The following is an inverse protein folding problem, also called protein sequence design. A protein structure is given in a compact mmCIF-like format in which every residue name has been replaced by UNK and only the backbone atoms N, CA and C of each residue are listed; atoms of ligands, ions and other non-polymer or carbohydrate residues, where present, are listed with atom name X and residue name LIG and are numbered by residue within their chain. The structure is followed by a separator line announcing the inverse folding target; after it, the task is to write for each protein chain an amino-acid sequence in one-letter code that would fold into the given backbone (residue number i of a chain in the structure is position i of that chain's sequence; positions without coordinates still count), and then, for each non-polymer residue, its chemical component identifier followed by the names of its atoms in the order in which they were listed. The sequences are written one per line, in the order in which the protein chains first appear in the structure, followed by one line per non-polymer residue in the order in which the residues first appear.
data_IF_644315559065
#
_entry.id   IF_644315559065
#
_cell.length_a   1.000
_cell.length_b   1.000
_cell.length_c   1.000
_cell.angle_alpha   90.00
_cell.angle_beta   90.00
_cell.angle_gamma   90.00
#
_symmetry.space_group_name_H-M   'P 1'
#
loop_
_entity.id
_entity.type
_entity.pdbx_description
1 polymer ?
#
# COMPACT_ATOMS: atom_id res chain seq x y z
N UNK A 1 -49.42 27.75 -28.30
CA UNK A 1 -48.98 26.37 -28.46
C UNK A 1 -48.15 25.86 -29.43
N UNK A 2 -46.15 26.00 -28.91
CA UNK A 2 -45.49 25.52 -29.39
C UNK A 2 -45.01 24.52 -29.40
N UNK A 3 -45.14 23.14 -30.31
CA UNK A 3 -44.88 22.09 -30.35
C UNK A 3 -43.32 21.67 -30.35
N UNK A 4 -42.99 20.93 -29.01
CA UNK A 4 -41.83 20.54 -28.33
C UNK A 4 -41.44 19.54 -29.73
N UNK A 5 -39.96 19.65 -30.43
CA UNK A 5 -39.55 18.62 -30.78
C UNK A 5 -38.17 18.29 -30.18
N UNK A 6 -38.72 17.17 -29.74
CA UNK A 6 -37.57 15.69 -29.38
C UNK A 6 -37.00 15.64 -30.60
N UNK A 7 -35.70 15.51 -30.35
CA UNK A 7 -34.52 14.76 -31.35
C UNK A 7 -33.34 14.49 -30.30
N UNK A 8 -33.45 13.14 -30.45
CA UNK A 8 -32.07 12.21 -30.32
C UNK A 8 -30.99 12.63 -29.85
N UNK A 9 -30.50 11.91 -28.88
CA UNK A 9 -29.62 10.98 -27.90
C UNK A 9 -29.03 10.74 -28.89
N UNK A 10 -27.77 11.00 -29.16
CA UNK A 10 -26.41 10.68 -29.91
C UNK A 10 -26.00 9.82 -29.06
N UNK A 11 -25.99 8.28 -29.08
CA UNK A 11 -25.06 7.51 -29.00
C UNK A 11 -23.83 7.60 -28.80
N UNK A 12 -23.00 7.78 -28.02
CA UNK A 12 -21.22 7.80 -28.10
C UNK A 12 -20.58 6.68 -28.85
N UNK A 13 -20.67 5.47 -29.45
CA UNK A 13 -20.04 4.25 -29.74
C UNK A 13 -19.48 4.75 -31.16
N UNK A 14 -17.94 4.92 -30.89
CA UNK A 14 -16.98 4.52 -31.95
C UNK A 14 -15.84 4.30 -31.57
N UNK A 15 -15.31 3.64 -30.80
CA UNK A 15 -14.05 3.02 -30.29
C UNK A 15 -13.10 2.93 -32.04
N UNK A 16 -12.32 4.20 -32.04
CA UNK A 16 -11.18 4.35 -33.06
C UNK A 16 -10.01 3.86 -33.04
N UNK A 17 -10.65 2.52 -33.33
CA UNK A 17 -9.14 2.10 -34.31
C UNK A 17 -7.81 2.01 -34.22
N UNK A 18 -6.85 1.02 -33.32
CA UNK A 18 -5.48 0.71 -32.90
C UNK A 18 -4.98 0.57 -34.62
N UNK A 19 -4.39 1.50 -35.20
CA UNK A 19 -3.14 1.79 -35.74
C UNK A 19 -2.13 2.92 -35.70
N UNK A 20 -1.10 3.06 -34.13
CA UNK A 20 0.01 3.49 -34.25
C UNK A 20 0.44 3.48 -32.44
N UNK A 21 0.76 1.88 -32.73
CA UNK A 21 1.48 1.42 -31.25
C UNK A 21 2.47 2.11 -30.75
N UNK A 22 2.73 1.63 -29.37
CA UNK A 22 3.78 2.08 -28.49
C UNK A 22 3.69 3.55 -27.76
N UNK A 23 3.23 4.86 -28.69
CA UNK A 23 3.56 5.95 -28.04
C UNK A 23 2.38 6.48 -27.02
N UNK A 24 1.00 6.41 -26.54
CA UNK A 24 0.43 6.33 -25.82
C UNK A 24 0.59 5.71 -24.50
N UNK A 25 1.01 4.15 -24.70
CA UNK A 25 1.09 3.36 -23.49
C UNK A 25 2.69 3.56 -22.69
N UNK A 26 3.43 4.18 -23.82
CA UNK A 26 4.91 4.63 -23.17
C UNK A 26 4.19 5.60 -22.27
N UNK A 27 3.52 6.74 -22.89
CA UNK A 27 3.24 8.31 -22.07
C UNK A 27 2.74 7.92 -20.54
N UNK A 28 1.44 6.96 -20.45
CA UNK A 28 1.17 5.97 -19.43
C UNK A 28 1.96 5.99 -18.28
N UNK A 29 2.77 5.17 -19.02
CA UNK A 29 3.78 4.45 -18.13
C UNK A 29 5.07 5.03 -17.43
N UNK A 30 4.88 6.28 -18.06
CA UNK A 30 5.96 7.09 -17.47
C UNK A 30 5.35 8.14 -16.81
N UNK A 31 4.24 7.85 -16.95
CA UNK A 31 3.68 9.54 -16.02
C UNK A 31 3.19 8.71 -14.68
N UNK A 32 3.08 7.11 -14.77
CA UNK A 32 3.06 6.02 -13.73
C UNK A 32 4.22 6.11 -12.92
N UNK A 33 5.57 5.97 -13.33
CA UNK A 33 6.79 5.41 -13.11
C UNK A 33 7.31 6.92 -11.95
N UNK A 34 6.90 8.43 -12.93
CA UNK A 34 7.27 9.34 -12.04
C UNK A 34 6.31 9.55 -10.70
N UNK A 35 5.11 8.74 -10.56
CA UNK A 35 4.59 8.88 -9.43
C UNK A 35 4.66 7.68 -8.44
N UNK A 36 5.33 6.69 -9.03
CA UNK A 36 5.70 5.61 -7.75
C UNK A 36 7.26 6.04 -7.32
N UNK A 37 8.27 6.62 -8.25
CA UNK A 37 9.30 7.31 -7.73
C UNK A 37 9.03 8.11 -6.42
N UNK A 38 8.11 9.17 -7.02
CA UNK A 38 7.68 10.05 -5.40
C UNK A 38 7.08 9.67 -4.30
N UNK A 39 6.18 8.41 -4.49
CA UNK A 39 5.73 7.53 -3.51
C UNK A 39 6.72 6.78 -2.90
N UNK A 40 8.38 6.28 -3.45
CA UNK A 40 8.82 5.40 -2.67
C UNK A 40 9.98 6.41 -1.93
N UNK A 41 10.04 8.17 -2.60
CA UNK A 41 11.27 9.12 -2.18
C UNK A 41 10.36 9.04 -0.41
N UNK A 42 9.11 9.78 -0.74
CA UNK A 42 7.89 10.12 0.68
C UNK A 42 8.34 8.74 1.46
N UNK A 43 8.13 7.31 1.03
CA UNK A 43 8.13 6.57 1.79
C UNK A 43 9.66 6.32 2.77
N UNK A 44 10.33 6.42 1.74
CA UNK A 44 11.84 6.63 2.48
C UNK A 44 11.96 7.60 3.39
N UNK A 45 10.99 8.55 3.14
CA UNK A 45 11.52 9.90 4.28
C UNK A 45 10.67 9.39 5.91
N UNK A 46 9.38 8.88 5.33
CA UNK A 46 8.66 8.57 6.59
C UNK A 46 8.96 7.37 7.17
N UNK A 47 9.56 6.37 6.55
CA UNK A 47 10.11 5.03 7.08
C UNK A 47 11.17 4.62 7.27
N UNK A 48 12.60 5.49 7.90
CA UNK A 48 13.85 6.07 7.66
C UNK A 48 14.51 4.64 7.61
N UNK A 49 14.25 3.27 8.65
CA UNK A 49 14.43 2.37 9.06
C UNK A 49 14.40 1.07 7.51
N UNK A 50 13.28 1.20 6.36
CA UNK A 50 13.53 1.09 5.39
C UNK A 50 13.95 1.56 4.20
N UNK A 51 14.71 3.03 4.32
CA UNK A 51 15.52 3.40 3.41
C UNK A 51 16.41 3.12 2.47
N UNK A 52 16.94 1.84 3.27
CA UNK A 52 18.22 1.27 2.47
C UNK A 52 17.57 0.54 0.94
N UNK A 53 16.66 -0.07 1.64
CA UNK A 53 16.07 -1.60 0.78
C UNK A 53 14.90 -0.54 -0.60
N UNK A 54 14.24 0.50 0.12
CA UNK A 54 13.38 1.74 -1.09
C UNK A 54 14.04 2.45 -1.41
N UNK A 55 15.39 2.90 -1.27
CA UNK A 55 16.60 3.23 -2.49
C UNK A 55 17.49 2.03 -2.94
N UNK A 56 17.62 0.93 -2.98
CA UNK A 56 18.14 -0.11 -3.60
C UNK A 56 17.15 -0.15 -4.78
N UNK A 57 15.33 -0.58 -4.54
CA UNK A 57 14.70 -0.79 -5.49
C UNK A 57 14.41 0.10 -6.31
N UNK A 58 14.67 1.44 -6.10
CA UNK A 58 14.44 2.58 -6.67
C UNK A 58 15.75 2.81 -7.55
N UNK A 59 17.06 2.27 -7.06
CA UNK A 59 17.83 2.15 -8.58
C UNK A 59 18.03 1.33 -9.65
N UNK A 60 17.18 -0.17 -8.74
CA UNK A 60 17.05 -1.32 -10.08
C UNK A 60 16.25 -0.39 -10.92
N UNK A 61 15.13 0.21 -10.50
CA UNK A 61 13.76 0.68 -11.29
C UNK A 61 14.63 1.88 -12.47
N UNK A 62 15.44 2.61 -11.74
CA UNK A 62 16.08 3.67 -12.60
C UNK A 62 16.98 3.08 -13.83
N UNK A 63 18.03 1.58 -13.45
CA UNK A 63 18.38 1.44 -14.45
C UNK A 63 17.47 0.69 -15.26
N UNK A 64 16.38 0.08 -15.27
CA UNK A 64 15.63 -0.39 -16.22
C UNK A 64 15.07 0.72 -17.21
N UNK A 65 14.59 1.69 -16.53
CA UNK A 65 14.08 2.71 -17.17
C UNK A 65 15.39 3.56 -18.14
N UNK A 66 16.29 3.72 -17.95
CA UNK A 66 18.11 3.85 -19.34
C UNK A 66 17.96 3.09 -19.42
N UNK A 67 18.20 1.89 -19.36
CA UNK A 67 18.09 0.74 -20.68
C UNK A 67 16.58 0.54 -21.83
N UNK A 68 15.67 1.06 -21.46
CA UNK A 68 14.33 1.31 -22.13
C UNK A 68 15.07 2.84 -22.92
N UNK A 69 15.80 3.46 -22.26
CA UNK A 69 15.67 5.09 -23.02
C UNK A 69 16.85 5.04 -23.94
N UNK A 70 18.17 3.50 -24.29
CA UNK A 70 18.83 3.11 -24.96
C UNK A 70 17.57 2.61 -26.10
N UNK A 71 16.70 1.86 -25.63
CA UNK A 71 16.20 0.84 -26.94
C UNK A 71 15.37 1.78 -27.74
N UNK A 72 15.98 1.24 -29.47
CA UNK A 72 15.05 1.85 -30.36
C UNK A 72 13.58 1.33 -30.95
N UNK A 73 13.24 -0.28 -30.09
CA UNK A 73 12.85 -0.91 -30.46
C UNK A 73 11.72 -0.66 -29.08
N UNK A 74 10.57 -0.02 -29.95
CA UNK A 74 9.33 0.34 -28.56
C UNK A 74 8.82 -0.63 -28.06
N UNK A 75 8.68 -1.70 -28.63
CA UNK A 75 8.12 -3.01 -27.59
C UNK A 75 9.22 -3.47 -26.62
N UNK A 76 10.36 -3.88 -26.88
CA UNK A 76 11.31 -3.67 -26.06
C UNK A 76 11.41 -2.65 -24.69
N UNK A 77 10.67 -1.55 -24.77
CA UNK A 77 11.00 -0.48 -24.36
C UNK A 77 10.10 -0.29 -23.30
N UNK A 78 8.61 -0.92 -24.03
CA UNK A 78 7.75 -0.60 -23.03
C UNK A 78 8.06 -2.05 -22.00
N UNK A 79 8.07 -2.59 -22.38
CA UNK A 79 8.33 -3.86 -21.67
C UNK A 79 9.84 -3.54 -20.65
N UNK A 80 10.30 -2.91 -20.15
CA UNK A 80 11.64 -2.23 -19.64
C UNK A 80 10.76 -1.30 -18.86
N UNK A 81 9.45 -0.30 -19.02
CA UNK A 81 9.16 0.45 -18.40
C UNK A 81 8.54 -0.29 -17.45
N UNK A 82 7.74 -1.07 -18.08
CA UNK A 82 6.96 -2.36 -17.37
C UNK A 82 7.70 -3.15 -16.08
N UNK A 83 8.61 -3.62 -16.27
CA UNK A 83 9.54 -4.13 -15.61
C UNK A 83 10.20 -3.26 -14.38
N UNK A 84 10.39 -1.85 -14.91
CA UNK A 84 10.77 -0.48 -13.43
C UNK A 84 9.52 -0.23 -13.14
N UNK A 85 8.06 -0.55 -13.14
CA UNK A 85 6.99 -0.46 -12.76
C UNK A 85 6.71 -1.07 -11.82
N UNK A 86 6.91 -2.07 -11.94
CA UNK A 86 6.69 -3.16 -11.04
C UNK A 86 7.92 -2.91 -9.85
N UNK A 87 8.84 -3.24 -10.00
CA UNK A 87 9.67 -2.90 -9.00
C UNK A 87 8.77 -1.70 -8.10
N UNK A 88 8.72 -0.61 -8.79
CA UNK A 88 8.27 0.49 -7.52
C UNK A 88 7.06 0.65 -7.22
N UNK A 89 6.44 -1.03 -8.10
CA UNK A 89 5.06 -1.35 -7.31
C UNK A 89 5.16 -2.50 -6.02
N UNK A 90 6.26 -3.23 -5.72
CA UNK A 90 6.52 -3.77 -4.70
C UNK A 90 5.79 -3.63 -3.67
N UNK A 91 5.05 -5.26 -3.30
CA UNK A 91 4.14 -5.61 -2.18
C UNK A 91 4.54 -4.70 -1.15
N UNK A 92 5.69 -5.01 -0.63
CA UNK A 92 5.56 -4.38 0.48
C UNK A 92 5.50 -2.57 0.46
N UNK A 93 5.79 -1.98 -0.54
CA UNK A 93 5.34 -0.38 -0.84
C UNK A 93 4.47 -0.28 -0.11
N UNK A 94 3.42 -0.96 -0.08
CA UNK A 94 1.84 -0.68 0.09
C UNK A 94 1.91 -0.92 2.09
N UNK A 95 2.10 -2.12 1.78
CA UNK A 95 2.30 -2.59 3.46
C UNK A 95 3.30 -2.02 4.49
N UNK A 96 3.85 -0.78 4.24
CA UNK A 96 4.35 0.24 4.95
C UNK A 96 3.37 0.98 5.44
N UNK A 97 2.52 1.61 4.57
CA UNK A 97 1.51 2.20 4.32
C UNK A 97 0.00 1.78 4.82
N UNK A 98 -0.30 0.64 5.18
CA UNK A 98 -1.03 -0.14 5.67
C UNK A 98 -0.54 -0.73 7.27
N UNK A 99 1.05 -1.07 7.95
CA UNK A 99 0.87 -1.29 8.96
C UNK A 99 0.76 0.11 9.59
N UNK A 100 0.71 1.46 9.20
CA UNK A 100 0.79 2.54 10.17
C UNK A 100 -0.33 2.81 10.22
N UNK A 101 -1.08 2.50 9.73
CA UNK A 101 -2.80 2.99 9.94
C UNK A 101 -2.98 1.92 10.55
N UNK A 102 -3.15 0.56 10.33
CA UNK A 102 -3.81 -0.77 11.31
C UNK A 102 -3.31 -0.14 12.94
N UNK A 103 -1.89 -0.07 12.57
CA UNK A 103 -1.22 0.20 14.45
C UNK A 103 -2.28 0.94 15.10
N UNK A 104 -2.27 2.57 14.31
CA UNK A 104 -2.82 4.21 14.92
C UNK A 104 -4.31 3.10 15.57
N UNK A 105 -5.28 2.61 14.59
CA UNK A 105 -6.67 1.75 14.70
C UNK A 105 -6.74 1.19 15.88
N UNK A 106 -5.08 -0.25 16.69
CA UNK A 106 -4.76 -0.68 17.18
C UNK A 106 -5.33 -0.17 18.33
N UNK A 107 -3.96 1.47 18.74
CA UNK A 107 -3.71 2.00 19.77
C UNK A 107 -4.99 3.23 20.04
N UNK A 108 -6.18 3.22 18.91
CA UNK A 108 -6.80 3.97 19.28
C UNK A 108 -8.36 2.82 19.81
N UNK A 109 -8.17 1.88 19.65
CA UNK A 109 -9.30 0.73 20.24
C UNK A 109 -8.71 0.24 21.76
N UNK A 110 -7.74 -0.05 21.78
CA UNK A 110 -6.93 0.10 23.05
C UNK A 110 -7.15 1.20 23.86
N UNK A 111 -6.94 2.11 23.82
CA UNK A 111 -8.12 3.02 24.60
C UNK A 111 -9.38 3.12 25.22
N UNK A 112 -9.86 2.86 24.31
CA UNK A 112 -11.53 2.56 24.36
C UNK A 112 -11.85 1.63 25.22
N UNK A 113 -10.85 0.76 25.31
CA UNK A 113 -11.01 -0.69 26.27
C UNK A 113 -10.60 -0.87 27.50
N UNK A 114 -9.66 0.39 27.66
CA UNK A 114 -8.84 1.25 29.36
C UNK A 114 -10.39 1.59 29.94
N UNK A 115 -10.94 2.33 29.26
CA UNK A 115 -11.64 3.76 29.73
C UNK A 115 -12.99 2.81 29.80
N UNK A 116 -13.36 1.50 29.36
CA UNK A 116 -15.05 0.80 29.85
C UNK A 116 -14.59 0.10 31.18
N UNK A 117 -15.33 -0.41 32.55
CA UNK A 117 -15.17 -1.31 33.04
C UNK A 117 -15.46 -2.26 32.47
N UNK A 118 -15.20 -3.27 32.65
CA UNK A 118 -15.17 -4.78 32.80
C UNK A 118 -15.30 -5.48 34.23
N UNK A 119 -16.17 -6.86 34.55
CA UNK A 119 -16.26 -7.75 35.57
C UNK A 119 -16.62 -8.68 35.20
N UNK A 120 -15.98 -10.06 36.39
CA UNK A 120 -16.27 -11.04 36.13
C UNK A 120 -14.96 -11.80 34.90
N UNK A 121 -15.56 -12.45 34.11
CA UNK A 121 -14.80 -13.81 32.97
C UNK A 121 -14.86 -12.07 31.59
N UNK A 122 -15.62 -11.09 31.67
CA UNK A 122 -15.07 -10.48 30.21
C UNK A 122 -13.56 -9.35 31.19
N UNK A 123 -13.35 -9.02 32.55
CA UNK A 123 -12.28 -8.53 32.89
C UNK A 123 -10.94 -9.28 32.94
N UNK A 124 -10.75 -10.60 32.70
CA UNK A 124 -9.79 -11.71 32.38
C UNK A 124 -9.98 -11.57 30.96
N UNK A 125 -10.82 -12.14 29.93
CA UNK A 125 -10.65 -11.27 28.59
C UNK A 125 -10.24 -10.27 28.37
N UNK A 126 -10.34 -9.09 28.57
CA UNK A 126 -10.25 -7.99 28.70
C UNK A 126 -8.64 -7.88 28.62
N UNK A 127 -8.32 -7.83 29.95
CA UNK A 127 -7.12 -7.91 30.33
C UNK A 127 -6.27 -8.80 29.40
N UNK A 128 -6.42 -9.70 28.75
CA UNK A 128 -5.61 -10.89 27.79
C UNK A 128 -5.71 -10.20 26.42
N UNK A 129 -6.45 -10.10 25.76
CA UNK A 129 -6.41 -9.34 24.99
C UNK A 129 -6.07 -8.02 24.78
N UNK A 130 -5.71 -6.94 25.75
CA UNK A 130 -4.68 -5.71 25.55
C UNK A 130 -3.13 -5.71 26.18
N UNK A 131 -3.46 -7.30 26.64
CA UNK A 131 -1.52 -7.68 26.82
C UNK A 131 -1.14 -8.20 25.61
N UNK A 132 -2.24 -9.06 24.38
CA UNK A 132 -1.81 -9.66 23.13
C UNK A 132 -1.68 -8.58 22.50
N UNK A 133 -2.59 -7.27 22.33
CA UNK A 133 -2.45 -6.32 21.80
C UNK A 133 -1.30 -5.43 21.62
N UNK A 134 -0.90 -5.21 23.13
CA UNK A 134 0.55 -4.56 23.36
C UNK A 134 1.71 -5.44 23.03
N UNK A 135 1.90 -6.16 22.95
CA UNK A 135 2.83 -7.50 22.35
C UNK A 135 3.00 -7.33 20.98
N UNK A 136 1.70 -6.73 20.31
CA UNK A 136 1.70 -6.61 18.69
C UNK A 136 2.17 -5.51 18.69
N UNK A 137 1.95 -4.29 19.25
CA UNK A 137 1.98 -3.41 19.30
C UNK A 137 4.03 -2.72 19.64
N UNK A 138 4.22 -3.71 20.05
CA UNK A 138 6.19 -3.35 20.92
C UNK A 138 6.53 -4.04 19.57
N UNK A 139 6.33 -5.41 18.99
CA UNK A 139 6.75 -6.03 17.66
C UNK A 139 7.08 -5.31 16.78
N UNK A 140 5.91 -4.63 16.59
CA UNK A 140 5.19 -3.63 14.90
C UNK A 140 6.31 -3.05 15.73
N UNK A 141 6.49 -1.50 16.51
CA UNK A 141 7.10 -0.88 16.58
C UNK A 141 8.75 -1.21 15.90
N UNK A 142 9.08 -2.30 16.92
CA UNK A 142 10.42 -2.64 16.83
C UNK A 142 10.88 -3.16 15.35
N UNK A 143 10.10 -3.56 14.42
CA UNK A 143 9.83 -3.71 13.15
C UNK A 143 10.90 -2.89 12.62
N UNK A 144 9.47 -1.55 12.38
CA UNK A 144 9.12 -0.40 11.82
C UNK A 144 10.46 0.50 12.64
N UNK A 145 11.58 0.08 13.41
CA UNK A 145 12.37 1.26 13.78
C UNK A 145 13.82 0.62 13.14
N UNK A 146 13.46 -0.78 13.65
CA UNK A 146 14.91 -1.77 12.81
C UNK A 146 14.93 -1.77 11.66
N UNK A 147 13.70 -1.50 10.86
CA UNK A 147 13.84 -1.79 9.32
C UNK A 147 13.84 -3.39 9.18
N UNK A 148 14.97 -3.84 7.65
CA UNK A 148 14.94 -5.21 7.61
C UNK A 148 15.81 -5.11 6.47
N UNK A 149 16.70 -6.65 6.19
CA UNK A 149 17.73 -6.74 5.73
C UNK A 149 17.36 -6.33 3.89
N UNK A 150 16.10 -6.91 3.55
CA UNK A 150 16.00 -6.91 2.18
C UNK A 150 14.26 -7.07 2.02
N UNK A 151 13.74 -7.19 0.56
CA UNK A 151 12.72 -7.13 -0.03
C UNK A 151 11.86 -8.03 0.19
N UNK A 152 12.31 -9.16 0.39
CA UNK A 152 11.55 -10.56 0.78
C UNK A 152 11.44 -10.49 2.37
N UNK A 153 11.99 -10.56 2.94
CA UNK A 153 11.92 -10.19 4.46
C UNK A 153 10.74 -9.00 5.07
N UNK A 154 10.93 -8.16 4.31
CA UNK A 154 9.60 -6.86 4.49
C UNK A 154 8.60 -7.53 3.94
N UNK A 155 8.74 -7.82 2.88
CA UNK A 155 7.43 -8.30 2.27
C UNK A 155 6.94 -9.96 3.12
N UNK A 156 7.41 -10.39 4.04
CA UNK A 156 6.95 -11.65 4.55
C UNK A 156 6.80 -10.62 6.06
N UNK A 157 7.25 -10.40 6.99
CA UNK A 157 7.37 -9.76 8.10
C UNK A 157 5.76 -8.72 7.95
N UNK A 158 6.11 -7.87 7.22
CA UNK A 158 4.92 -6.63 7.24
C UNK A 158 3.37 -7.53 6.83
N UNK A 159 3.58 -8.01 6.01
CA UNK A 159 2.58 -8.91 5.81
C UNK A 159 1.94 -9.78 7.06
N UNK A 160 2.47 -10.54 7.57
CA UNK A 160 2.59 -11.49 8.91
C UNK A 160 2.30 -10.07 10.02
N UNK A 161 2.64 -9.28 10.18
CA UNK A 161 2.35 -7.85 11.06
C UNK A 161 1.01 -7.54 11.23
N UNK A 162 0.61 -6.95 9.59
CA UNK A 162 -0.68 -6.47 8.89
C UNK A 162 -1.38 -7.34 9.32
N UNK A 163 -1.86 -9.07 8.75
CA UNK A 163 -2.42 -9.67 9.82
C UNK A 163 -2.76 -9.63 11.21
N UNK A 164 -1.46 -10.07 11.95
CA UNK A 164 -1.52 -9.79 13.45
C UNK A 164 -2.32 -8.60 13.93
N UNK A 165 -1.82 -7.15 13.98
CA UNK A 165 -2.76 -6.31 14.11
C UNK A 165 -4.00 -6.21 13.49
N UNK A 166 -4.84 -6.64 12.28
CA UNK A 166 -6.30 -6.70 12.11
C UNK A 166 -6.78 -7.69 12.73
N UNK A 167 -6.22 -8.86 13.75
CA UNK A 167 -6.75 -9.93 14.19
C UNK A 167 -6.96 -9.16 15.40
N UNK A 168 -6.01 -8.62 15.94
CA UNK A 168 -6.19 -7.73 17.22
C UNK A 168 -6.95 -7.08 17.32
N UNK A 169 -7.04 -5.79 16.16
CA UNK A 169 -7.81 -5.31 16.26
C UNK A 169 -9.24 -5.56 16.02
N UNK A 170 -9.30 -6.38 15.77
CA UNK A 170 -10.85 -7.15 15.69
C UNK A 170 -11.29 -7.82 16.67
N UNK A 171 -10.22 -7.99 18.05
CA UNK A 171 -10.59 -9.18 19.16
C UNK A 171 -10.68 -7.48 19.89
N UNK A 172 -10.16 -6.23 19.85
CA UNK A 172 -10.62 -5.04 20.34
C UNK A 172 -11.81 -4.68 20.34
N UNK A 173 -12.43 -4.91 18.92
CA UNK A 173 -13.77 -4.32 18.47
C UNK A 173 -14.45 -5.18 19.05
N UNK A 174 -14.53 -6.43 19.40
CA UNK A 174 -15.92 -7.39 19.73
C UNK A 174 -15.53 -7.02 21.25
N UNK A 175 -14.31 -6.25 21.92
CA UNK A 175 -14.47 -6.49 23.57
C UNK A 175 -15.43 -4.89 23.74
N UNK A 176 -15.34 -3.89 23.19
CA UNK A 176 -15.73 -2.72 22.42
C UNK A 176 -17.99 -2.78 22.10
N UNK A 177 -18.15 -3.31 21.20
CA UNK A 177 -19.20 -3.81 20.82
C UNK A 177 -20.15 -5.10 21.61
N UNK A 178 -19.55 -5.45 22.70
CA UNK A 178 -20.47 -6.23 23.46
C UNK A 178 -20.94 -5.48 25.07
N UNK A 179 -20.53 -3.91 24.72
CA UNK A 179 -21.47 -3.41 26.04
C UNK A 179 -22.33 -3.01 25.62
#
# INVERSE_FOLDING_TARGET
MKVMKRVYFIIVTMLAMSACGNSGEIKSEKVSIEGNKKKMEALAKEFPAFKNILMLELKKAQQKINQANEMSNGKEKASLLAEANTILEAPFIEKLSSIKKELAAVKEKQKKVQAMRFSGKQKEMAAKVMEDANNIVVEVNGIMNKGVAGVNEANDILSEKSGSLRSISAALSRLIDKK
#
